data_IF_145247388234
#
_entry.id   IF_145247388234
#
_cell.length_a   1.000
_cell.length_b   1.000
_cell.length_c   1.000
_cell.angle_alpha   90.00
_cell.angle_beta   90.00
_cell.angle_gamma   90.00
#
_symmetry.space_group_name_H-M   'P 1'
#
loop_
_entity.id
_entity.type
_entity.pdbx_description
1 polymer ?
#
# COMPACT_ATOMS: atom_id res chain seq x y z
N UNK A 1 -17.71 -17.91 -2.85
CA UNK A 1 -18.74 -16.23 -2.79
C UNK A 1 -19.09 -16.05 -3.92
N UNK A 2 -20.09 -15.60 -4.17
CA UNK A 2 -20.46 -14.84 -5.95
C UNK A 2 -20.14 -13.92 -5.78
N UNK A 3 -20.36 -13.49 -7.09
CA UNK A 3 -19.67 -11.71 -7.83
C UNK A 3 -20.48 -10.55 -6.85
N UNK A 4 -21.55 -10.82 -6.88
CA UNK A 4 -22.72 -9.93 -5.90
C UNK A 4 -22.10 -9.73 -4.75
N UNK A 5 -21.40 -11.15 -3.95
CA UNK A 5 -21.23 -11.11 -2.42
C UNK A 5 -19.95 -10.57 -2.26
N UNK A 6 -18.76 -10.73 -3.24
CA UNK A 6 -17.39 -10.06 -3.32
C UNK A 6 -17.59 -8.43 -3.39
N UNK A 7 -18.94 -8.02 -4.70
CA UNK A 7 -18.91 -6.84 -4.68
C UNK A 7 -19.80 -5.92 -3.17
N UNK A 8 -20.80 -7.16 -2.70
CA UNK A 8 -21.03 -5.96 -1.28
C UNK A 8 -20.18 -5.59 -0.07
N UNK A 9 -19.39 -7.18 0.14
CA UNK A 9 -18.37 -7.31 0.83
C UNK A 9 -17.10 -6.10 1.06
N UNK A 10 -16.98 -5.80 -0.18
CA UNK A 10 -15.66 -4.83 -0.65
C UNK A 10 -16.12 -3.20 -0.12
N UNK A 11 -17.73 -2.74 -0.61
CA UNK A 11 -18.49 -1.33 -0.44
C UNK A 11 -18.49 -1.39 1.08
N UNK A 12 -19.23 -2.66 2.09
CA UNK A 12 -19.41 -2.93 3.09
C UNK A 12 -18.02 -2.43 3.94
N UNK A 13 -17.20 -2.79 3.61
CA UNK A 13 -15.49 -3.04 4.24
C UNK A 13 -15.04 -1.55 3.69
N UNK A 14 -15.33 -0.48 3.13
CA UNK A 14 -14.93 1.24 3.14
C UNK A 14 -16.31 1.22 4.16
N UNK A 15 -16.78 1.23 4.00
CA UNK A 15 -17.65 1.86 4.90
C UNK A 15 -17.15 1.76 7.06
N UNK A 16 -17.38 0.41 6.72
CA UNK A 16 -16.83 -0.33 7.76
C UNK A 16 -15.05 0.82 8.52
N UNK A 17 -14.44 1.13 7.70
CA UNK A 17 -13.23 1.58 7.91
C UNK A 17 -13.83 2.82 8.41
N UNK A 18 -15.06 4.01 7.81
CA UNK A 18 -14.97 4.89 8.15
C UNK A 18 -15.61 5.55 9.24
N UNK A 19 -16.48 4.08 9.70
CA UNK A 19 -17.52 4.31 10.71
C UNK A 19 -16.85 5.02 12.46
N UNK A 20 -15.98 4.60 12.87
CA UNK A 20 -15.06 5.29 13.97
C UNK A 20 -15.37 6.93 13.60
N UNK A 21 -15.27 7.33 12.36
CA UNK A 21 -15.10 8.98 12.11
C UNK A 21 -15.44 10.03 12.69
N UNK A 22 -15.61 10.78 13.51
CA UNK A 22 -16.40 11.76 13.37
C UNK A 22 -16.86 12.68 12.06
N UNK A 23 -17.92 13.56 11.46
CA UNK A 23 -17.99 14.08 10.48
C UNK A 23 -16.83 14.83 10.09
N UNK A 24 -16.34 15.66 11.18
CA UNK A 24 -15.33 16.45 10.59
C UNK A 24 -14.36 15.73 10.12
N UNK A 25 -13.80 14.47 10.98
CA UNK A 25 -12.48 14.04 10.40
C UNK A 25 -12.22 13.89 8.82
N UNK A 26 -13.79 13.52 8.15
CA UNK A 26 -14.12 13.19 6.58
C UNK A 26 -13.52 14.14 5.44
N UNK A 27 -13.23 15.51 6.59
CA UNK A 27 -13.11 16.75 5.32
C UNK A 27 -11.77 17.27 5.28
N UNK A 28 -10.73 16.69 6.42
CA UNK A 28 -9.37 16.99 6.26
C UNK A 28 -8.05 16.77 5.44
N UNK A 29 -7.43 17.78 4.91
CA UNK A 29 -6.37 17.44 4.09
C UNK A 29 -5.22 17.81 4.54
N UNK A 30 -4.41 17.11 5.66
CA UNK A 30 -3.50 17.83 5.92
C UNK A 30 -1.72 18.00 4.95
N UNK A 31 -1.83 17.34 4.13
CA UNK A 31 -1.04 17.21 3.30
C UNK A 31 -1.72 16.77 1.59
N UNK A 32 -0.89 17.42 0.85
CA UNK A 32 -1.07 17.05 -0.71
C UNK A 32 -1.28 15.60 -1.02
N UNK A 33 -0.69 14.59 -0.69
CA UNK A 33 -0.49 13.37 -0.42
C UNK A 33 -1.93 12.40 -0.10
N UNK A 34 -2.81 13.20 1.28
CA UNK A 34 -3.60 12.54 2.37
C UNK A 34 -4.70 12.90 1.59
N UNK A 35 -5.64 12.55 1.36
CA UNK A 35 -7.12 12.58 0.82
C UNK A 35 -7.68 12.17 1.92
N UNK A 36 -9.16 13.31 1.81
CA UNK A 36 -9.98 13.27 2.84
C UNK A 36 -10.55 11.73 2.74
N UNK A 37 -11.18 11.28 3.96
CA UNK A 37 -12.06 10.01 3.79
C UNK A 37 -13.59 10.28 2.96
N UNK A 38 -14.08 11.35 3.04
CA UNK A 38 -15.00 11.78 2.09
C UNK A 38 -14.88 11.69 0.71
N UNK A 39 -13.33 12.00 0.48
CA UNK A 39 -13.23 11.81 -1.37
C UNK A 39 -12.94 10.60 -1.56
N UNK A 40 -12.45 9.77 -0.59
CA UNK A 40 -12.05 8.52 -1.06
C UNK A 40 -13.68 7.31 -1.50
N UNK A 41 -14.48 8.12 -0.28
CA UNK A 41 -15.98 7.18 -0.55
C UNK A 41 -16.71 7.72 -1.56
N UNK A 42 -16.17 8.90 -2.45
CA UNK A 42 -17.03 9.97 -3.60
C UNK A 42 -16.04 8.82 -5.04
N UNK A 43 -14.65 9.36 -4.61
CA UNK A 43 -13.99 8.12 -5.67
C UNK A 43 -13.95 6.84 -6.31
N UNK A 44 -13.95 6.05 -4.98
CA UNK A 44 -14.61 4.68 -5.42
C UNK A 44 -16.05 4.17 -5.79
N UNK A 45 -17.45 5.51 -5.35
CA UNK A 45 -18.54 5.30 -5.85
C UNK A 45 -18.56 5.73 -7.55
N UNK A 46 -17.95 6.81 -7.75
CA UNK A 46 -17.98 7.35 -9.00
C UNK A 46 -16.67 6.33 -9.92
N UNK A 47 -16.05 5.39 -9.66
CA UNK A 47 -15.65 4.29 -10.04
C UNK A 47 -16.67 3.66 -11.32
N UNK A 48 -17.59 3.08 -9.72
CA UNK A 48 -18.43 2.04 -10.42
C UNK A 48 -19.19 2.90 -11.33
N UNK A 49 -19.71 4.53 -11.11
CA UNK A 49 -20.69 4.40 -11.96
C UNK A 49 -20.17 4.94 -13.22
N UNK A 50 -18.76 6.11 -13.26
CA UNK A 50 -18.46 5.98 -14.81
C UNK A 50 -17.86 4.72 -15.58
N UNK A 51 -16.80 4.03 -15.04
CA UNK A 51 -16.57 2.77 -15.31
C UNK A 51 -17.55 1.33 -16.05
N UNK A 52 -18.46 1.55 -15.20
CA UNK A 52 -19.50 0.24 -14.82
C UNK A 52 -20.24 0.51 -15.51
N UNK A 53 -21.78 1.60 -14.63
CA UNK A 53 -22.83 1.47 -15.20
C UNK A 53 -22.92 2.54 -16.02
N UNK A 54 -22.65 3.76 -16.18
CA UNK A 54 -22.91 4.18 -17.65
C UNK A 54 -22.64 3.47 -18.90
N UNK A 55 -21.36 3.27 -18.67
CA UNK A 55 -21.50 2.06 -20.43
C UNK A 55 -21.70 0.87 -20.27
N UNK A 56 -22.49 0.37 -19.10
CA UNK A 56 -23.20 -1.08 -19.45
C UNK A 56 -23.84 -1.38 -18.64
N UNK A 57 -25.41 -0.14 -18.21
CA UNK A 57 -26.26 -0.01 -18.13
C UNK A 57 -27.42 0.66 -18.56
N UNK A 58 -28.07 0.28 -19.81
CA UNK A 58 -29.17 1.14 -20.55
C UNK A 58 -30.14 2.18 -19.82
N UNK A 59 -30.16 3.14 -19.94
CA UNK A 59 -31.45 4.01 -19.12
C UNK A 59 -30.72 4.37 -17.47
N UNK A 60 -29.37 3.94 -17.13
CA UNK A 60 -29.02 4.52 -16.07
C UNK A 60 -28.66 6.22 -16.02
N UNK A 61 -28.46 6.71 -15.62
CA UNK A 61 -28.70 8.30 -15.32
C UNK A 61 -27.71 8.55 -14.27
N UNK A 62 -26.85 9.20 -14.61
CA UNK A 62 -25.75 9.94 -13.17
C UNK A 62 -26.34 10.26 -12.14
N UNK A 63 -26.02 10.31 -10.84
CA UNK A 63 -26.55 10.74 -9.41
C UNK A 63 -26.76 12.08 -9.64
N UNK A 64 -25.09 12.80 -9.73
CA UNK A 64 -24.68 13.87 -9.96
C UNK A 64 -24.19 14.33 -10.73
N UNK A 65 -24.54 15.23 -12.48
CA UNK A 65 -23.35 15.27 -13.19
C UNK A 65 -22.15 15.66 -13.13
N UNK A 66 -22.08 16.98 -11.90
CA UNK A 66 -20.82 17.20 -11.23
C UNK A 66 -19.74 16.48 -10.39
N UNK A 67 -20.18 15.24 -10.14
CA UNK A 67 -19.63 14.13 -9.57
C UNK A 67 -18.22 13.50 -10.19
N UNK A 68 -18.75 13.88 -11.82
CA UNK A 68 -17.66 13.53 -12.76
C UNK A 68 -16.45 14.12 -12.72
N UNK A 69 -16.84 15.92 -12.28
CA UNK A 69 -14.95 16.72 -11.77
C UNK A 69 -14.69 16.05 -10.17
N UNK A 70 -15.71 16.22 -9.27
CA UNK A 70 -15.07 16.18 -8.18
C UNK A 70 -14.69 14.73 -7.88
N UNK A 71 -15.31 14.18 -8.32
CA UNK A 71 -14.45 12.74 -7.77
C UNK A 71 -13.29 12.30 -8.28
N UNK A 72 -13.03 12.48 -9.96
CA UNK A 72 -12.32 11.85 -10.88
C UNK A 72 -10.57 11.89 -10.18
N UNK A 73 -9.61 11.48 -10.32
CA UNK A 73 -8.51 11.50 -9.73
C UNK A 73 -7.09 11.72 -10.79
N UNK A 74 -7.47 11.09 -11.81
CA UNK A 74 -6.14 10.94 -12.85
C UNK A 74 -6.47 11.10 -14.35
N UNK A 75 -7.64 10.27 -14.19
CA UNK A 75 -8.33 9.93 -15.50
C UNK A 75 -8.62 11.12 -16.68
N UNK A 76 -7.21 11.34 -17.58
CA UNK A 76 -7.46 12.96 -18.62
C UNK A 76 -8.37 12.24 -19.32
N UNK A 77 -8.76 11.13 -19.97
CA UNK A 77 -9.78 10.80 -21.03
C UNK A 77 -11.14 10.89 -20.62
N UNK A 78 -11.31 10.80 -18.89
CA UNK A 78 -13.00 11.27 -18.71
C UNK A 78 -12.99 12.50 -18.47
N UNK A 79 -12.26 13.53 -18.49
CA UNK A 79 -12.42 14.43 -18.26
C UNK A 79 -11.78 15.48 -16.86
N UNK A 80 -11.79 16.48 -17.14
CA UNK A 80 -11.71 17.87 -16.16
C UNK A 80 -11.78 17.15 -14.32
N UNK A 81 -10.62 17.63 -13.54
CA UNK A 81 -10.64 17.40 -12.13
C UNK A 81 -10.69 18.34 -11.14
N UNK A 82 -10.97 18.05 -10.01
CA UNK A 82 -10.62 18.88 -9.15
C UNK A 82 -9.03 17.98 -8.69
N UNK A 83 -7.87 19.65 -8.47
CA UNK A 83 -7.05 19.10 -8.10
C UNK A 83 -6.23 18.49 -6.83
N UNK A 84 -5.75 17.69 -6.89
CA UNK A 84 -4.93 16.82 -5.35
C UNK A 84 -5.11 17.87 -4.42
N UNK A 85 -4.66 18.86 -4.81
CA UNK A 85 -4.45 20.08 -3.62
C UNK A 85 -5.46 20.44 -2.78
N UNK A 86 -6.45 20.72 -3.50
CA UNK A 86 -8.08 21.18 -3.30
C UNK A 86 -8.94 20.04 -2.63
N UNK A 87 -8.40 19.14 -2.57
CA UNK A 87 -9.62 17.90 -2.31
C UNK A 87 -10.10 17.99 -0.63
N UNK A 88 -9.62 18.77 0.22
CA UNK A 88 -9.56 19.60 1.36
C UNK A 88 -10.68 20.90 1.41
N UNK A 89 -10.67 21.36 0.29
CA UNK A 89 -11.47 22.96 0.40
C UNK A 89 -12.95 22.17 -0.21
N UNK A 90 -13.39 20.80 -0.58
CA UNK A 90 -14.74 20.14 -0.57
C UNK A 90 -15.54 20.27 0.32
N UNK A 91 -16.13 21.32 0.71
CA UNK A 91 -17.15 21.47 1.51
C UNK A 91 -18.45 20.57 0.94
N UNK A 92 -18.87 20.97 -0.16
CA UNK A 92 -19.70 20.08 -0.78
C UNK A 92 -19.04 19.19 -2.02
N UNK A 93 -19.76 17.45 -1.64
CA UNK A 93 -21.05 17.29 -1.42
C UNK A 93 -20.42 17.25 0.15
N UNK A 94 -21.44 17.21 0.84
CA UNK A 94 -21.57 16.91 2.37
C UNK A 94 -21.42 15.12 2.36
N UNK A 95 -20.97 14.92 3.53
CA UNK A 95 -20.84 13.52 3.95
C UNK A 95 -22.11 12.27 3.89
N UNK A 96 -23.22 13.00 4.24
CA UNK A 96 -24.36 12.40 4.39
C UNK A 96 -24.79 12.39 2.66
N UNK A 97 -24.17 13.39 1.85
CA UNK A 97 -24.82 13.15 0.04
C UNK A 97 -23.96 12.32 -0.33
N UNK A 98 -22.29 12.13 0.37
CA UNK A 98 -21.77 11.34 -0.36
C UNK A 98 -22.31 9.51 -0.06
N UNK A 99 -22.84 9.75 1.00
CA UNK A 99 -23.41 8.37 1.40
C UNK A 99 -24.84 8.08 0.58
N UNK A 100 -25.54 8.87 0.29
CA UNK A 100 -26.94 8.76 -0.61
C UNK A 100 -26.00 8.74 -2.03
N UNK A 101 -25.20 9.33 -2.03
CA UNK A 101 -24.63 8.42 -3.58
C UNK A 101 -24.33 7.48 -3.50
N UNK A 102 -23.39 6.49 -2.84
CA UNK A 102 -23.16 5.69 -2.99
C UNK A 102 -24.29 4.49 -2.66
N UNK A 103 -25.02 4.53 -1.78
CA UNK A 103 -26.83 3.91 -1.96
C UNK A 103 -27.25 3.79 -3.32
N UNK A 104 -26.89 4.74 -4.04
CA UNK A 104 -27.85 5.06 -5.54
C UNK A 104 -27.01 4.18 -6.26
N UNK A 105 -25.69 4.23 -6.27
CA UNK A 105 -24.97 3.15 -6.82
C UNK A 105 -24.95 1.53 -6.86
N UNK A 106 -24.88 1.64 -5.90
CA UNK A 106 -24.98 0.26 -5.17
C UNK A 106 -26.16 -0.16 -5.60
N UNK A 107 -27.42 0.12 -5.08
CA UNK A 107 -28.59 -0.38 -6.03
C UNK A 107 -28.78 -0.70 -7.53
N UNK A 108 -27.92 0.07 -7.99
CA UNK A 108 -27.76 -0.09 -9.57
C UNK A 108 -27.31 -1.12 -10.41
N UNK A 109 -26.13 -1.35 -9.10
CA UNK A 109 -24.62 -2.19 -9.57
C UNK A 109 -25.54 -3.44 -8.80
N UNK A 110 -25.98 -3.50 -7.75
CA UNK A 110 -26.36 -4.95 -7.25
C UNK A 110 -27.72 -5.28 -8.43
N UNK A 111 -28.87 -4.27 -8.57
CA UNK A 111 -29.26 -5.20 -9.93
C UNK A 111 -28.60 -5.60 -11.29
N UNK A 112 -27.68 -5.05 -11.81
CA UNK A 112 -26.87 -5.41 -13.09
C UNK A 112 -25.72 -6.55 -12.53
N UNK A 113 -25.50 -7.03 -11.55
CA UNK A 113 -24.45 -7.88 -11.61
C UNK A 113 -25.63 -9.14 -10.85
N UNK A 114 -26.72 -9.02 -10.66
CA UNK A 114 -28.19 -9.75 -10.88
C UNK A 114 -28.28 -10.20 -12.06
N UNK A 115 -28.49 -9.70 -12.87
CA UNK A 115 -28.60 -9.81 -14.25
C UNK A 115 -27.23 -11.09 -14.78
N UNK A 116 -27.63 -10.94 -16.21
CA UNK A 116 -26.21 -11.85 -16.31
C UNK A 116 -25.08 -10.96 -17.12
N UNK A 117 -23.69 -11.19 -16.08
CA UNK A 117 -22.86 -10.43 -16.69
C UNK A 117 -21.98 -11.08 -17.61
N UNK A 118 -21.32 -10.85 -19.29
CA UNK A 118 -20.16 -11.42 -19.88
C UNK A 118 -19.13 -11.34 -19.20
N UNK A 119 -18.26 -12.45 -19.49
CA UNK A 119 -16.66 -12.27 -19.26
C UNK A 119 -15.98 -10.76 -19.25
N UNK A 120 -16.09 -9.91 -19.87
CA UNK A 120 -15.45 -8.64 -19.67
C UNK A 120 -15.91 -7.59 -19.06
N UNK A 121 -17.67 -7.73 -18.64
CA UNK A 121 -18.18 -7.20 -17.15
C UNK A 121 -17.45 -7.96 -16.58
N UNK A 122 -17.43 -8.72 -15.96
CA UNK A 122 -16.82 -9.47 -15.01
C UNK A 122 -15.58 -9.31 -14.57
N UNK A 123 -14.77 -9.17 -16.06
CA UNK A 123 -13.25 -8.73 -15.27
C UNK A 123 -13.02 -7.28 -15.16
N UNK A 124 -14.05 -6.20 -15.37
CA UNK A 124 -14.18 -4.84 -15.00
C UNK A 124 -14.79 -4.87 -13.82
N UNK A 125 -15.78 -5.68 -13.30
CA UNK A 125 -15.90 -5.61 -11.81
C UNK A 125 -15.23 -6.27 -10.73
N UNK A 126 -14.39 -7.24 -11.27
CA UNK A 126 -12.99 -7.60 -10.94
C UNK A 126 -11.94 -6.23 -10.25
N UNK A 127 -11.48 -5.95 -11.44
CA UNK A 127 -10.91 -5.30 -11.30
C UNK A 127 -11.25 -3.34 -10.50
N UNK A 128 -12.67 -3.18 -10.60
CA UNK A 128 -13.16 -2.50 -9.49
C UNK A 128 -13.00 -2.78 -8.40
N UNK A 129 -13.26 -4.13 -7.79
CA UNK A 129 -13.52 -4.53 -6.75
C UNK A 129 -11.60 -4.34 -5.79
N UNK A 130 -10.76 -4.53 -6.56
CA UNK A 130 -9.38 -4.13 -6.63
C UNK A 130 -9.13 -2.95 -6.25
N UNK A 131 -9.70 -1.99 -6.95
CA UNK A 131 -9.52 -0.85 -7.02
C UNK A 131 -9.81 0.05 -5.10
N UNK A 132 -11.38 -0.29 -5.00
CA UNK A 132 -11.60 -0.34 -4.21
C UNK A 132 -10.99 -0.39 -2.73
N UNK A 133 -10.39 -2.00 -3.32
CA UNK A 133 -8.90 -2.88 -1.71
C UNK A 133 -8.08 -1.71 -1.81
N UNK A 134 -7.87 -0.70 -2.81
CA UNK A 134 -6.54 -0.05 -2.88
C UNK A 134 -7.14 1.07 -1.88
N UNK A 135 -7.90 1.65 -2.28
CA UNK A 135 -8.61 2.86 -1.32
C UNK A 135 -8.78 2.57 -0.05
N UNK A 136 -9.16 1.46 -0.06
CA UNK A 136 -9.83 0.77 1.98
C UNK A 136 -7.89 1.24 2.20
N UNK A 137 -6.99 0.80 2.16
CA UNK A 137 -5.89 0.61 2.52
C UNK A 137 -5.47 2.16 2.72
N UNK A 138 -5.71 3.28 1.41
CA UNK A 138 -4.93 4.30 1.31
C UNK A 138 -5.98 5.04 2.82
N UNK A 139 -7.10 4.68 2.52
CA UNK A 139 -8.19 5.21 3.79
C UNK A 139 -7.62 5.15 4.96
N UNK A 140 -7.34 3.80 5.53
CA UNK A 140 -6.06 3.51 6.55
C UNK A 140 -4.67 4.32 7.18
N UNK A 141 -4.39 4.86 6.07
CA UNK A 141 -2.94 5.77 5.95
C UNK A 141 -3.47 6.69 6.41
N UNK A 142 -4.41 7.50 5.34
CA UNK A 142 -5.16 8.71 5.25
C UNK A 142 -5.53 9.17 6.55
N UNK A 143 -6.16 8.28 6.97
CA UNK A 143 -7.16 8.53 8.41
C UNK A 143 -5.98 8.86 9.88
N UNK A 144 -5.06 7.42 9.96
CA UNK A 144 -3.65 7.63 10.62
C UNK A 144 -3.14 9.28 10.59
N UNK A 145 -2.80 9.33 9.78
CA UNK A 145 -2.12 10.76 8.97
C UNK A 145 -3.19 12.04 9.97
N UNK A 146 -4.50 11.71 9.18
CA UNK A 146 -4.99 13.02 10.00
C UNK A 146 -5.59 12.76 11.04
N UNK A 147 -5.48 11.82 12.05
CA UNK A 147 -5.58 11.58 12.97
C UNK A 147 -4.48 12.13 13.76
N UNK A 148 -3.18 11.30 13.68
CA UNK A 148 -2.08 11.42 14.23
C UNK A 148 -1.21 12.69 14.51
N UNK A 149 -1.79 14.04 13.08
CA UNK A 149 -1.40 15.13 13.38
C UNK A 149 -2.58 16.02 13.79
N UNK A 150 -3.27 15.15 14.30
CA UNK A 150 -4.08 16.40 15.37
C UNK A 150 -3.14 16.56 17.00
N UNK A 151 -3.17 17.45 17.67
CA UNK A 151 -2.21 17.55 18.74
C UNK A 151 -2.71 17.40 19.73
N UNK A 152 -4.00 16.38 20.12
CA UNK A 152 -4.70 15.49 21.23
C UNK A 152 -4.32 13.95 20.98
N UNK A 153 -4.25 13.74 19.69
CA UNK A 153 -3.63 12.54 19.48
C UNK A 153 -5.16 11.45 19.43
N UNK A 154 -5.79 11.52 19.37
CA UNK A 154 -7.20 10.77 19.24
C UNK A 154 -7.01 9.42 18.68
N UNK A 155 -7.41 8.50 19.79
CA UNK A 155 -7.90 6.94 18.69
C UNK A 155 -8.76 7.10 17.75
N UNK A 156 -8.61 6.37 16.87
CA UNK A 156 -9.24 5.74 15.91
C UNK A 156 -10.49 4.91 16.05
N UNK A 157 -9.66 4.09 16.81
CA UNK A 157 -10.49 2.15 17.35
C UNK A 157 -9.62 1.95 18.41
N UNK A 158 -10.18 1.86 19.98
CA UNK A 158 -10.02 0.65 20.60
C UNK A 158 -8.63 -0.67 20.88
N UNK A 159 -9.12 -0.80 19.55
CA UNK A 159 -8.14 -1.69 18.81
C UNK A 159 -7.21 -1.51 17.87
N UNK A 160 -5.80 -1.55 17.72
CA UNK A 160 -4.72 -1.23 16.65
C UNK A 160 -5.29 -2.27 15.28
N UNK A 161 -4.66 -1.92 14.41
CA UNK A 161 -4.77 -2.96 13.19
C UNK A 161 -3.40 -3.91 13.64
N UNK A 162 -4.46 -5.02 14.89
CA UNK A 162 -3.68 -6.34 14.63
C UNK A 162 -3.25 -6.83 13.87
N UNK A 163 -2.55 -6.91 12.72
CA UNK A 163 -2.54 -7.56 11.25
C UNK A 163 -3.73 -8.27 10.91
N UNK A 164 -3.65 -8.29 9.96
CA UNK A 164 -4.24 -9.44 9.01
C UNK A 164 -2.68 -10.28 8.62
N UNK A 165 -2.18 -10.91 9.13
CA UNK A 165 -1.32 -11.60 8.46
C UNK A 165 -1.73 -12.46 7.98
N UNK A 166 -1.25 -12.23 6.77
CA UNK A 166 -2.02 -13.63 5.79
C UNK A 166 -0.81 -14.28 6.45
N UNK A 167 -1.35 -15.50 6.71
CA UNK A 167 -0.85 -16.88 6.79
C UNK A 167 0.30 -17.05 5.59
N UNK A 168 1.45 -17.62 6.06
CA UNK A 168 2.39 -18.14 4.67
C UNK A 168 1.42 -18.75 3.50
N UNK A 169 1.64 -18.21 2.46
CA UNK A 169 0.89 -19.33 1.74
C UNK A 169 0.93 -20.56 2.00
N UNK A 170 0.46 -21.61 2.12
CA UNK A 170 0.35 -23.44 2.26
C UNK A 170 1.22 -23.42 0.69
N UNK A 171 2.19 -24.12 0.75
CA UNK A 171 3.04 -24.64 -0.32
C UNK A 171 1.45 -25.60 -0.86
N UNK A 172 1.83 -25.69 -2.42
CA UNK A 172 0.83 -26.17 -2.74
C UNK A 172 0.87 -27.47 -2.89
N UNK A 173 0.00 -28.42 -2.29
CA UNK A 173 0.46 -30.20 -2.21
C UNK A 173 0.77 -30.73 -3.28
N UNK A 174 2.01 -30.38 -3.39
CA UNK A 174 2.82 -31.33 -4.22
C UNK A 174 4.32 -31.18 -4.64
N UNK A 175 4.72 -30.28 -3.81
CA UNK A 175 6.25 -29.82 -3.95
C UNK A 175 7.10 -29.84 -2.58
N UNK A 176 7.44 -31.16 -2.13
CA UNK A 176 8.44 -31.43 -0.96
C UNK A 176 9.48 -30.68 -0.36
N UNK A 177 9.57 -29.41 0.93
CA UNK A 177 10.25 -29.12 1.12
C UNK A 177 11.83 -29.44 1.17
N UNK A 178 12.75 -29.54 0.50
CA UNK A 178 13.96 -29.96 1.35
C UNK A 178 14.37 -29.35 2.33
N UNK A 179 13.93 -29.14 3.32
CA UNK A 179 14.72 -28.73 4.79
C UNK A 179 16.20 -29.17 4.92
N UNK A 180 17.01 -28.14 4.61
CA UNK A 180 18.17 -28.15 4.96
C UNK A 180 18.44 -27.77 6.53
N UNK A 181 17.91 -28.08 6.77
CA UNK A 181 18.58 -28.06 8.64
C UNK A 181 20.03 -27.91 8.41
N UNK A 182 20.98 -26.56 8.50
CA UNK A 182 21.80 -26.43 9.04
C UNK A 182 21.86 -25.47 10.09
N UNK A 183 22.90 -26.40 11.03
CA UNK A 183 23.19 -25.21 12.36
C UNK A 183 23.03 -24.29 12.77
N UNK A 184 23.07 -23.25 13.28
CA UNK A 184 22.75 -22.20 13.65
C UNK A 184 24.43 -21.83 14.28
N UNK A 185 24.71 -21.14 13.84
CA UNK A 185 26.45 -20.59 14.36
C UNK A 185 25.94 -19.03 15.15
N UNK A 186 26.70 -19.18 16.24
CA UNK A 186 26.20 -18.35 17.64
C UNK A 186 26.80 -16.91 16.80
N UNK A 187 26.23 -16.32 17.32
CA UNK A 187 26.80 -14.39 16.83
C UNK A 187 26.27 -14.05 16.05
N UNK A 188 25.34 -13.91 14.78
CA UNK A 188 24.33 -13.02 13.73
C UNK A 188 22.93 -13.10 14.20
N UNK A 189 23.40 -11.46 14.12
CA UNK A 189 21.42 -10.88 14.36
C UNK A 189 20.76 -11.44 12.87
N UNK A 190 19.68 -11.51 13.16
CA UNK A 190 18.43 -11.72 11.91
C UNK A 190 18.98 -13.20 11.34
N UNK A 191 18.20 -14.53 11.06
CA UNK A 191 18.72 -15.35 10.21
C UNK A 191 18.14 -14.93 9.06
N UNK A 192 19.46 -15.25 7.91
CA UNK A 192 19.38 -14.66 6.90
C UNK A 192 19.37 -16.22 6.04
N UNK A 193 18.54 -15.99 4.77
CA UNK A 193 18.14 -16.99 3.90
C UNK A 193 19.27 -16.87 3.35
N UNK A 194 19.72 -17.79 2.13
CA UNK A 194 20.97 -18.17 1.39
C UNK A 194 20.32 -18.57 -0.09
N UNK A 195 19.79 -17.67 -0.75
CA UNK A 195 19.21 -17.54 -2.24
C UNK A 195 20.34 -18.03 -3.45
N UNK A 196 20.45 -19.16 -3.90
CA UNK A 196 21.84 -19.44 -4.87
C UNK A 196 21.75 -18.37 -6.19
N UNK A 197 22.59 -18.71 -6.96
CA UNK A 197 22.75 -17.74 -8.12
C UNK A 197 21.80 -18.62 -9.12
N UNK A 198 21.10 -18.14 -9.98
CA UNK A 198 20.46 -18.70 -11.07
C UNK A 198 19.72 -17.84 -11.95
N UNK A 199 18.45 -18.31 -12.69
CA UNK A 199 17.35 -17.81 -13.31
C UNK A 199 16.08 -18.22 -12.84
N UNK A 200 15.65 -17.03 -12.53
CA UNK A 200 13.80 -17.06 -11.84
C UNK A 200 13.39 -16.47 -13.08
N UNK A 201 12.06 -16.80 -12.97
CA UNK A 201 11.40 -16.73 -13.30
C UNK A 201 10.54 -15.09 -12.54
N UNK A 202 10.17 -14.18 -12.72
CA UNK A 202 9.60 -13.23 -11.97
C UNK A 202 8.07 -12.53 -12.98
N UNK A 203 7.38 -12.25 -12.18
CA UNK A 203 5.77 -11.53 -12.47
C UNK A 203 4.99 -12.60 -12.45
N UNK A 204 3.72 -12.56 -12.92
CA UNK A 204 2.37 -12.86 -12.57
C UNK A 204 1.99 -13.93 -13.82
N UNK A 205 1.82 -15.27 -13.31
CA UNK A 205 1.55 -16.66 -14.00
C UNK A 205 0.21 -17.26 -13.34
N UNK A 206 -0.66 -17.20 -12.69
CA UNK A 206 -1.60 -17.47 -12.47
C UNK A 206 -2.59 -17.24 -13.39
N UNK A 207 -4.38 -18.08 -12.96
CA UNK A 207 -5.32 -17.77 -13.67
C UNK A 207 -6.65 -16.52 -13.18
N UNK A 208 -5.95 -15.98 -12.30
CA UNK A 208 -6.92 -14.82 -11.25
C UNK A 208 -6.27 -13.44 -11.48
N UNK A 209 -6.66 -13.00 -10.50
CA UNK A 209 -6.67 -11.45 -11.08
C UNK A 209 -5.33 -10.93 -10.39
N UNK A 210 -4.58 -10.42 -11.34
CA UNK A 210 -3.80 -9.35 -11.68
C UNK A 210 -3.67 -8.02 -12.12
N UNK A 211 -2.73 -7.11 -11.54
CA UNK A 211 -2.98 -6.05 -12.45
C UNK A 211 -1.53 -5.86 -13.17
N UNK A 212 -1.47 -5.27 -14.32
CA UNK A 212 -0.65 -5.15 -15.79
C UNK A 212 0.83 -4.78 -15.09
N UNK A 213 0.98 -4.10 -14.27
CA UNK A 213 2.41 -3.75 -14.10
C UNK A 213 2.79 -5.25 -13.36
N UNK A 214 2.25 -6.12 -12.99
CA UNK A 214 2.63 -7.10 -12.36
C UNK A 214 3.33 -8.22 -14.01
N UNK A 215 2.78 -7.98 -15.00
CA UNK A 215 3.06 -8.50 -16.49
C UNK A 215 3.91 -7.93 -17.30
N UNK A 216 4.65 -8.77 -18.20
CA UNK A 216 4.79 -10.06 -18.25
C UNK A 216 5.41 -10.82 -17.70
N UNK A 217 5.28 -11.94 -17.49
CA UNK A 217 5.99 -13.17 -16.77
C UNK A 217 7.30 -13.30 -17.83
N UNK A 218 8.56 -13.04 -17.04
CA UNK A 218 9.89 -12.64 -17.64
C UNK A 218 11.34 -13.50 -16.59
N UNK A 219 12.79 -13.96 -17.46
CA UNK A 219 13.34 -14.34 -16.51
C UNK A 219 14.09 -13.32 -16.29
N UNK A 220 14.77 -13.48 -14.91
CA UNK A 220 15.68 -12.64 -14.23
C UNK A 220 17.00 -13.54 -14.14
N UNK A 221 18.24 -13.19 -14.35
CA UNK A 221 19.68 -13.86 -13.76
C UNK A 221 20.04 -12.68 -12.38
N UNK A 222 19.70 -13.87 -11.32
CA UNK A 222 20.34 -13.42 -9.49
C UNK A 222 21.75 -14.06 -9.49
N UNK A 223 22.48 -13.31 -8.90
CA UNK A 223 23.24 -13.79 -8.42
C UNK A 223 23.19 -14.36 -7.18
N UNK A 224 24.02 -15.16 -6.53
CA UNK A 224 23.68 -15.61 -4.90
C UNK A 224 23.42 -14.80 -4.37
N UNK A 225 22.51 -14.10 -3.14
CA UNK A 225 22.43 -13.63 -2.09
C UNK A 225 21.72 -13.85 -0.74
N UNK A 226 22.01 -12.92 0.34
CA UNK A 226 21.07 -13.31 1.02
C UNK A 226 19.98 -12.39 1.06
N UNK A 227 19.17 -12.94 2.36
CA UNK A 227 17.89 -12.22 2.38
C UNK A 227 17.50 -12.52 4.12
N UNK A 228 17.11 -11.61 5.01
CA UNK A 228 16.50 -11.47 5.86
C UNK A 228 15.24 -12.69 6.02
N UNK A 229 15.39 -13.21 7.23
CA UNK A 229 13.53 -13.25 7.72
C UNK A 229 12.59 -12.86 7.80
N UNK A 230 13.28 -11.83 8.68
CA UNK A 230 12.07 -10.96 9.61
C UNK A 230 13.01 -9.52 9.27
N UNK A 231 12.16 -8.53 9.36
CA UNK A 231 11.65 -7.35 9.65
C UNK A 231 12.76 -6.62 10.34
N UNK A 232 12.93 -5.81 10.47
CA UNK A 232 13.81 -4.76 11.23
C UNK A 232 12.70 -4.11 12.27
N UNK A 233 13.26 -4.40 13.24
CA UNK A 233 12.68 -3.71 14.40
C UNK A 233 12.48 -2.54 15.42
N UNK A 234 11.22 -2.03 15.90
CA UNK A 234 12.02 -0.81 16.58
C UNK A 234 13.22 -0.55 17.36
N UNK A 235 13.50 -1.37 18.11
CA UNK A 235 14.36 -2.20 18.68
C UNK A 235 16.08 -1.59 17.73
N UNK A 236 15.82 -2.78 16.81
CA UNK A 236 17.32 -2.56 16.16
C UNK A 236 17.10 -0.54 15.40
N UNK A 237 16.16 -0.55 14.78
CA UNK A 237 16.37 1.08 14.66
C UNK A 237 16.60 1.91 15.40
N UNK A 238 16.13 1.87 16.83
CA UNK A 238 16.40 2.48 17.75
C UNK A 238 17.96 3.22 17.84
N UNK A 239 18.68 2.05 18.03
CA UNK A 239 20.24 1.92 17.32
C UNK A 239 20.62 2.55 16.57
N UNK A 240 20.22 2.38 15.56
CA UNK A 240 20.34 3.28 14.00
C UNK A 240 20.15 5.19 15.02
N UNK A 241 19.15 5.47 15.43
CA UNK A 241 19.23 6.65 15.75
C UNK A 241 20.25 7.28 17.16
N UNK A 242 20.20 5.90 17.69
CA UNK A 242 21.37 6.29 18.74
C UNK A 242 22.93 6.52 18.35
N UNK A 243 23.43 5.87 17.01
CA UNK A 243 24.59 5.91 16.42
C UNK A 243 24.45 6.80 16.09
N UNK A 244 23.56 8.06 16.04
CA UNK A 244 23.60 9.36 14.74
C UNK A 244 23.03 8.87 13.48
N UNK A 245 22.29 8.15 13.39
CA UNK A 245 22.08 8.12 11.87
C UNK A 245 21.07 9.51 11.46
N UNK A 246 20.48 9.94 12.25
CA UNK A 246 19.86 11.28 11.58
C UNK A 246 20.87 12.30 11.45
N UNK A 247 22.07 12.55 11.90
CA UNK A 247 22.97 13.31 12.29
C UNK A 247 24.34 13.15 11.67
N UNK A 248 24.51 11.99 10.43
CA UNK A 248 25.83 11.81 9.97
C UNK A 248 25.11 11.22 8.42
N UNK A 249 25.62 12.21 7.61
CA UNK A 249 25.36 11.74 6.16
C UNK A 249 25.78 11.13 5.61
N UNK A 250 26.65 9.96 6.19
CA UNK A 250 27.73 9.10 5.26
C UNK A 250 26.64 7.91 4.55
N UNK A 251 25.90 7.69 5.49
CA UNK A 251 24.70 6.53 5.26
C UNK A 251 23.97 6.83 4.05
N UNK A 252 23.41 8.37 3.86
CA UNK A 252 22.60 8.41 3.42
C UNK A 252 22.99 8.91 2.15
N UNK A 253 21.88 8.67 0.23
CA UNK A 253 21.93 9.41 -0.34
C UNK A 253 21.76 11.08 -0.28
N UNK A 254 22.78 11.44 -1.40
CA UNK A 254 22.51 12.54 -1.29
C UNK A 254 21.60 13.87 -0.84
N UNK A 255 20.26 12.87 -2.16
CA UNK A 255 18.69 13.46 -1.54
C UNK A 255 18.35 13.41 -0.42
N UNK A 256 18.07 12.17 -0.22
CA UNK A 256 17.88 12.22 1.37
C UNK A 256 18.58 12.84 2.31
N UNK A 257 19.77 12.69 2.31
CA UNK A 257 20.32 13.57 3.18
C UNK A 257 19.58 15.85 3.20
N UNK A 258 19.57 15.93 2.16
CA UNK A 258 18.81 16.93 2.15
C UNK A 258 17.45 17.43 2.27
N UNK A 259 16.56 15.98 2.20
CA UNK A 259 15.57 15.74 2.69
C UNK A 259 15.29 15.77 4.34
N UNK A 260 16.13 14.94 4.48
CA UNK A 260 16.43 15.25 6.26
C UNK A 260 16.43 16.65 6.72
N UNK A 261 17.58 17.22 6.65
CA UNK A 261 17.39 18.81 6.68
C UNK A 261 16.56 19.37 6.71
N UNK A 262 16.41 19.64 5.28
CA UNK A 262 15.25 20.44 5.06
C UNK A 262 13.63 19.68 5.86
N UNK A 263 13.40 19.38 6.16
CA UNK A 263 12.49 18.61 6.54
C UNK A 263 12.27 18.22 8.31
N UNK A 264 13.75 19.00 8.99
CA UNK A 264 14.31 18.36 10.16
C UNK A 264 13.79 17.03 10.97
N UNK A 265 14.10 16.32 9.77
CA UNK A 265 13.62 14.46 10.54
C UNK A 265 15.03 13.78 11.62
N UNK A 266 14.16 13.35 12.49
CA UNK A 266 14.92 12.80 13.62
C UNK A 266 14.65 11.33 13.63
N UNK A 267 13.56 11.09 13.19
CA UNK A 267 13.12 9.62 13.48
C UNK A 267 11.67 9.37 12.41
N UNK A 268 11.43 7.75 12.49
CA UNK A 268 9.95 7.56 11.90
C UNK A 268 8.80 8.50 11.94
N UNK A 269 7.91 8.93 11.08
CA UNK A 269 6.48 9.52 11.17
C UNK A 269 5.96 8.43 12.74
N UNK A 270 5.35 9.48 13.09
CA UNK A 270 4.45 9.18 14.19
C UNK A 270 4.85 8.94 15.25
N UNK A 271 6.52 8.62 15.61
CA UNK A 271 7.43 8.86 16.81
C UNK A 271 8.06 10.06 17.51
N UNK A 272 7.31 9.94 18.84
CA UNK A 272 7.74 11.44 19.27
C UNK A 272 8.30 10.64 20.99
N UNK A 273 9.35 11.42 21.10
CA UNK A 273 10.04 11.50 22.40
C UNK A 273 9.86 12.27 23.60
N UNK A 274 9.02 11.77 24.44
CA UNK A 274 8.71 12.47 25.42
C UNK A 274 8.59 12.39 26.79
N UNK A 275 9.25 12.96 27.59
CA UNK A 275 10.18 12.74 28.65
C UNK A 275 11.06 12.03 28.72
N UNK A 276 11.86 11.65 27.60
CA UNK A 276 12.90 10.74 27.67
C UNK A 276 12.48 9.37 27.25
N UNK A 277 11.54 9.42 26.98
CA UNK A 277 10.80 7.71 26.15
C UNK A 277 10.37 7.98 24.46
N UNK A 278 10.26 6.85 24.22
CA UNK A 278 9.54 7.23 22.57
C UNK A 278 8.41 6.56 22.66
N UNK A 279 7.38 7.49 22.14
CA UNK A 279 6.20 7.20 22.14
C UNK A 279 5.97 6.75 20.31
N UNK A 280 4.77 6.22 19.68
CA UNK A 280 4.12 5.95 19.02
C UNK A 280 2.89 6.47 18.42
N UNK A 281 2.54 6.97 17.61
CA UNK A 281 0.95 7.70 17.18
C UNK A 281 1.05 5.99 16.50
N UNK A 282 -0.55 4.79 17.34
CA UNK A 282 -0.64 4.03 16.52
C UNK A 282 -2.34 4.24 16.09
N UNK A 283 -3.47 3.57 15.18
CA UNK A 283 -4.67 3.73 15.52
C UNK A 283 -4.88 3.30 16.90
N UNK A 284 -4.64 3.27 17.74
CA UNK A 284 -5.31 3.01 19.19
C UNK A 284 -4.59 4.25 19.91
N UNK A 285 -4.17 5.48 19.12
CA UNK A 285 -3.83 6.57 20.09
C UNK A 285 -2.24 6.45 20.06
N UNK A 286 -1.65 7.53 20.71
CA UNK A 286 -0.33 7.50 21.61
C UNK A 286 -0.03 6.65 22.25
N UNK A 287 0.83 5.70 22.08
CA UNK A 287 1.29 4.61 23.27
C UNK A 287 2.91 4.91 23.26
N UNK A 288 3.40 4.01 24.35
CA UNK A 288 4.80 3.74 24.27
C UNK A 288 5.01 2.84 23.19
N UNK A 289 6.28 3.15 22.80
CA UNK A 289 6.67 2.32 21.00
C UNK A 289 7.30 0.57 22.18
N UNK A 290 6.73 0.52 21.47
CA UNK A 290 6.78 -1.48 21.30
C UNK A 290 7.89 -1.71 20.65
N UNK A 291 8.71 -2.36 21.03
CA UNK A 291 10.34 -2.17 20.42
C UNK A 291 10.49 -3.44 19.39
N UNK A 292 9.61 -4.72 20.21
CA UNK A 292 9.89 -5.99 19.42
C UNK A 292 8.80 -5.83 17.96
N UNK A 293 8.31 -4.72 17.94
CA UNK A 293 7.31 -4.63 16.45
C UNK A 293 8.23 -4.18 15.31
N UNK A 294 7.85 -4.87 13.92
CA UNK A 294 9.08 -4.05 12.84
C UNK A 294 8.74 -2.59 12.65
N UNK A 295 9.86 -1.91 12.59
CA UNK A 295 9.73 -0.98 12.09
C UNK A 295 8.27 -0.01 11.23
N UNK A 296 8.17 0.87 11.32
CA UNK A 296 6.85 1.01 10.38
C UNK A 296 6.70 2.83 10.23
N UNK A 297 6.15 3.47 8.90
CA UNK A 297 6.41 4.45 8.52
C UNK A 297 7.80 5.29 8.05
N UNK A 298 8.39 4.49 7.46
CA UNK A 298 10.21 4.93 7.37
C UNK A 298 9.99 5.36 5.85
N UNK A 299 10.84 6.67 5.43
CA UNK A 299 10.64 6.26 3.86
C UNK A 299 11.98 5.61 3.15
N UNK A 300 11.79 5.28 1.54
CA UNK A 300 12.83 4.69 1.16
C UNK A 300 14.29 5.11 1.37
N UNK A 301 14.39 6.73 1.98
CA UNK A 301 16.28 7.24 2.26
C UNK A 301 16.08 6.54 3.51
N UNK A 302 15.49 6.62 4.34
CA UNK A 302 15.26 6.08 5.79
C UNK A 302 15.78 4.61 5.56
N UNK A 303 15.02 4.04 5.01
CA UNK A 303 15.33 2.09 4.62
C UNK A 303 16.72 2.18 4.39
N UNK A 304 16.76 2.85 3.02
CA UNK A 304 18.65 2.78 2.45
C UNK A 304 19.90 3.09 3.66
N UNK A 305 19.65 4.52 4.04
CA UNK A 305 20.43 4.57 5.23
C UNK A 305 20.57 3.53 6.41
N UNK A 306 19.54 3.04 7.20
CA UNK A 306 19.39 2.50 7.85
C UNK A 306 20.38 0.80 7.56
N UNK A 307 20.45 0.22 6.38
CA UNK A 307 20.58 -0.90 5.82
C UNK A 307 22.12 -0.78 5.71
N UNK A 308 22.35 0.84 4.98
CA UNK A 308 24.06 1.17 4.67
C UNK A 308 24.91 1.12 6.30
N UNK A 309 24.07 2.05 7.18
CA UNK A 309 24.95 1.95 8.68
C UNK A 309 24.87 0.42 9.14
N UNK A 310 24.16 -0.56 8.79
CA UNK A 310 24.47 -1.87 9.24
C UNK A 310 24.88 -2.69 8.85
N UNK A 311 25.89 -2.49 6.99
CA UNK A 311 26.92 -2.67 7.04
C UNK A 311 26.07 -3.97 5.39
N UNK A 312 24.34 -3.66 5.34
CA UNK A 312 23.66 -4.38 3.87
C UNK A 312 23.10 -3.49 2.74
N UNK A 313 22.01 -4.01 2.44
CA UNK A 313 21.44 -3.34 1.17
C UNK A 313 19.74 -3.79 1.50
N UNK A 314 18.96 -2.83 0.82
CA UNK A 314 17.53 -3.65 0.38
C UNK A 314 17.96 -4.77 -0.55
N UNK A 315 16.87 -5.60 -0.37
CA UNK A 315 16.75 -6.45 -1.75
C UNK A 315 15.70 -5.66 -3.36
N UNK A 316 16.66 -5.89 -4.00
CA UNK A 316 15.92 -5.99 -5.75
C UNK A 316 14.35 -6.49 -5.37
N UNK A 317 13.72 -5.81 -5.85
CA UNK A 317 11.98 -6.13 -6.41
C UNK A 317 12.18 -7.63 -6.74
N UNK A 318 12.76 -8.21 -7.85
CA UNK A 318 13.30 -9.56 -8.37
C UNK A 318 13.95 -10.68 -7.13
N UNK A 319 14.77 -9.92 -6.36
CA UNK A 319 15.38 -11.37 -4.98
C UNK A 319 13.99 -11.23 -4.65
N UNK A 320 13.24 -10.25 -3.85
CA UNK A 320 12.18 -10.40 -3.30
C UNK A 320 11.63 -11.07 -3.43
N UNK A 321 10.80 -11.26 -5.06
CA UNK A 321 9.86 -12.38 -5.29
C UNK A 321 10.62 -13.82 -5.13
N UNK A 322 11.88 -13.75 -5.90
CA UNK A 322 12.26 -14.98 -5.73
C UNK A 322 12.63 -15.65 -4.22
N UNK A 323 12.52 -15.01 -3.48
CA UNK A 323 12.64 -15.68 -1.95
C UNK A 323 11.15 -15.69 -1.04
N UNK A 324 9.80 -14.64 -1.50
CA UNK A 324 9.11 -14.70 -1.30
C UNK A 324 8.26 -15.58 -0.47
N UNK A 325 8.43 -17.19 -0.68
CA UNK A 325 7.78 -18.03 -0.26
C UNK A 325 8.66 -18.90 0.67
N UNK A 326 10.09 -18.46 1.02
CA UNK A 326 11.02 -18.77 2.34
C UNK A 326 10.44 -17.93 3.61
N UNK A 327 10.18 -16.93 3.31
CA UNK A 327 9.41 -16.24 4.70
C UNK A 327 8.12 -15.27 5.09
N UNK A 328 8.18 -15.16 5.96
CA UNK A 328 6.65 -14.26 6.32
C UNK A 328 6.58 -12.72 5.68
N UNK A 329 6.17 -12.36 4.78
CA UNK A 329 5.32 -10.82 4.55
C UNK A 329 4.01 -10.59 5.03
N UNK A 330 3.97 -9.70 4.88
CA UNK A 330 2.51 -8.90 4.71
C UNK A 330 1.93 -8.04 6.01
N UNK A 331 3.37 -7.95 7.24
CA UNK A 331 2.99 -6.84 7.85
C UNK A 331 3.20 -5.33 7.62
N UNK A 332 4.27 -4.89 6.99
CA UNK A 332 4.44 -3.78 6.18
C UNK A 332 4.83 -4.36 4.79
N UNK A 333 4.47 -2.99 4.04
CA UNK A 333 4.93 -2.43 3.00
C UNK A 333 6.51 -2.85 2.79
N UNK A 334 7.12 -3.49 2.33
CA UNK A 334 8.94 -3.89 2.02
C UNK A 334 9.73 -2.79 1.09
N UNK A 335 10.39 -1.65 1.37
CA UNK A 335 11.06 -1.06 0.68
C UNK A 335 12.04 -2.09 -0.37
N UNK A 336 12.21 -1.97 -1.62
CA UNK A 336 13.16 -2.49 -2.59
C UNK A 336 14.25 -1.37 -2.80
N UNK A 337 15.16 -1.71 -3.40
CA UNK A 337 16.29 -0.84 -4.21
C UNK A 337 15.86 -0.73 -6.02
N UNK A 338 14.38 -1.54 -5.92
CA UNK A 338 14.08 -1.31 -7.56
C UNK A 338 13.69 -0.14 -7.43
N UNK A 339 13.71 1.03 -8.71
CA UNK A 339 13.14 1.89 -9.41
C UNK A 339 11.79 1.28 -10.08
N UNK A 340 10.49 2.28 -9.93
CA UNK A 340 9.53 1.33 -10.60
C UNK A 340 9.26 1.73 -11.70
N UNK A 341 9.64 0.82 -12.43
CA UNK A 341 10.01 0.90 -14.37
C UNK A 341 8.93 -0.56 -14.75
N UNK A 342 8.40 -0.57 -16.30
CA UNK A 342 7.86 -1.43 -17.06
C UNK A 342 8.76 -2.58 -17.01
N UNK A 343 8.13 -3.80 -16.62
CA UNK A 343 8.60 -5.24 -17.04
C UNK A 343 8.71 -5.51 -18.33
N UNK A 344 9.67 -6.46 -18.80
CA UNK A 344 10.19 -6.39 -20.22
C UNK A 344 8.59 -7.06 -20.77
N UNK A 345 8.26 -6.61 -22.12
CA UNK A 345 7.05 -6.47 -22.82
C UNK A 345 5.51 -5.82 -22.46
N UNK A 346 5.67 -5.27 -21.24
CA UNK A 346 4.61 -4.21 -20.59
C UNK A 346 3.88 -3.80 -21.68
N UNK A 347 2.62 -4.20 -21.95
CA UNK A 347 1.86 -2.76 -22.31
C UNK A 347 0.75 -2.47 -21.77
N UNK A 348 0.56 -0.96 -22.06
CA UNK A 348 -0.77 -0.32 -21.51
C UNK A 348 -1.60 -0.87 -22.10
N UNK A 349 -2.78 -0.89 -21.37
CA UNK A 349 -3.96 -1.28 -21.86
C UNK A 349 -4.35 0.03 -22.49
N UNK A 350 -5.53 -0.40 -23.68
CA UNK A 350 -6.32 1.23 -24.05
C UNK A 350 -7.34 1.56 -23.36
N UNK A 351 -7.43 2.65 -23.48
CA UNK A 351 -8.36 3.67 -22.79
C UNK A 351 -8.19 4.47 -21.59
N UNK A 352 -8.88 4.44 -20.47
CA UNK A 352 -8.89 5.01 -19.13
C UNK A 352 -8.38 3.86 -18.40
N UNK A 353 -8.60 2.84 -18.58
CA UNK A 353 -7.83 1.68 -17.06
C UNK A 353 -6.78 1.87 -17.31
N UNK A 354 -5.91 1.71 -18.77
CA UNK A 354 -4.74 1.85 -19.19
C UNK A 354 -3.87 2.69 -18.18
N UNK A 355 -4.73 4.04 -17.98
CA UNK A 355 -4.32 5.50 -17.02
C UNK A 355 -3.59 4.48 -15.85
N UNK A 356 -3.94 3.34 -15.15
CA UNK A 356 -4.05 3.21 -14.23
C UNK A 356 -2.61 3.07 -13.27
N UNK A 357 -1.55 2.28 -13.94
CA UNK A 357 -0.20 2.03 -13.78
C UNK A 357 0.95 2.53 -14.37
N UNK A 358 1.06 2.60 -15.63
CA UNK A 358 2.49 3.03 -16.29
C UNK A 358 1.81 4.11 -16.39
N UNK A 359 1.60 5.37 -16.19
CA UNK A 359 2.37 6.59 -16.14
C UNK A 359 2.88 7.15 -15.09
N UNK A 360 2.83 5.95 -13.94
CA UNK A 360 3.68 6.39 -12.46
C UNK A 360 4.82 5.96 -12.14
N UNK A 361 5.48 5.02 -13.69
CA UNK A 361 6.65 4.28 -14.24
C UNK A 361 8.07 5.07 -14.13
N UNK A 362 8.01 6.63 -13.09
CA UNK A 362 8.90 7.49 -13.19
C UNK A 362 9.25 7.99 -11.56
N UNK A 363 10.23 7.88 -11.44
CA UNK A 363 10.45 8.50 -9.84
C UNK A 363 10.23 7.75 -8.55
N UNK A 364 9.76 6.93 -8.85
CA UNK A 364 9.30 5.91 -7.53
C UNK A 364 9.85 4.85 -7.42
N UNK A 365 9.64 4.44 -6.24
CA UNK A 365 10.52 2.88 -5.91
C UNK A 365 9.77 1.51 -5.71
N UNK A 366 10.14 0.71 -6.01
CA UNK A 366 9.14 -0.62 -6.16
C UNK A 366 8.88 -1.04 -4.29
N UNK A 367 8.08 -1.22 -3.97
CA UNK A 367 7.59 -1.93 -2.20
C UNK A 367 6.94 -2.95 -3.04
N UNK A 368 7.12 -4.52 -2.36
CA UNK A 368 6.87 -5.61 -1.88
C UNK A 368 6.30 -6.12 -0.72
N UNK A 369 4.99 -7.46 -1.25
CA UNK A 369 4.66 -7.89 0.35
C UNK A 369 3.18 -7.04 0.39
N UNK A 370 2.76 -7.01 1.53
CA UNK A 370 1.84 -5.84 1.89
C UNK A 370 1.84 -5.13 3.32
N UNK A 371 0.85 -4.54 3.88
CA UNK A 371 1.01 -4.15 4.76
C UNK A 371 -0.56 -4.73 5.94
N UNK A 372 -0.23 -3.67 7.40
CA UNK A 372 -1.23 -4.79 8.13
C UNK A 372 -3.07 -4.06 7.78
N UNK A 373 -2.66 -3.35 6.78
CA UNK A 373 -3.63 -2.05 6.24
C UNK A 373 -4.91 -3.00 4.88
N UNK A 374 -3.60 -3.72 4.58
CA UNK A 374 -4.09 -4.00 2.81
C UNK A 374 -5.42 -5.31 3.34
N UNK A 375 -6.10 -5.34 2.53
CA UNK A 375 -7.05 -6.26 2.69
C UNK A 375 -7.14 -7.50 2.44
N UNK A 376 -7.50 -8.26 3.03
CA UNK A 376 -7.39 -9.79 3.20
C UNK A 376 -7.46 -10.11 1.66
N UNK A 377 -6.63 -11.11 1.14
CA UNK A 377 -6.59 -11.40 -0.36
C UNK A 377 -6.08 -10.54 -1.46
N UNK A 378 -5.97 -9.07 -1.09
CA UNK A 378 -5.24 -8.70 -2.28
C UNK A 378 -4.28 -8.29 -2.51
N UNK A 379 -3.36 -8.42 -1.73
CA UNK A 379 -2.08 -8.92 -2.51
C UNK A 379 -1.89 -10.09 -2.34
N UNK A 380 -0.45 -10.58 -3.50
CA UNK A 380 0.55 -11.45 -3.58
C UNK A 380 1.76 -11.26 -4.25
N UNK A 381 2.53 -12.42 -4.09
CA UNK A 381 4.17 -12.02 -4.14
C UNK A 381 4.61 -11.32 -5.49
N UNK A 382 3.77 -11.24 -6.34
CA UNK A 382 3.84 -10.70 -7.76
C UNK A 382 3.26 -9.04 -7.33
N UNK A 383 2.89 -8.46 -6.50
CA UNK A 383 2.11 -7.13 -6.14
C UNK A 383 3.33 -6.50 -6.45
N UNK A 384 3.18 -5.03 -7.01
CA UNK A 384 3.89 -4.08 -7.02
C UNK A 384 3.66 -2.77 -6.40
N UNK A 385 3.74 -2.52 -5.12
CA UNK A 385 3.58 -1.39 -4.78
C UNK A 385 4.64 -0.23 -5.29
N UNK A 386 3.84 0.78 -5.42
CA UNK A 386 5.13 2.06 -5.56
C UNK A 386 4.92 3.23 -4.91
N UNK A 387 5.92 4.15 -4.72
CA UNK A 387 5.57 5.54 -3.64
C UNK A 387 7.06 5.81 -4.18
N UNK A 388 6.97 7.51 -4.23
CA UNK A 388 8.04 8.54 -4.63
C UNK A 388 8.88 8.50 -3.19
N UNK A 389 10.27 8.29 -3.09
CA UNK A 389 11.10 8.42 -1.92
C UNK A 389 11.04 8.89 -0.88
N UNK A 390 10.48 9.68 -0.77
CA UNK A 390 10.30 10.91 0.52
C UNK A 390 9.24 10.61 1.26
N UNK A 391 8.22 9.73 0.63
CA UNK A 391 6.63 9.19 1.30
C UNK A 391 6.63 8.26 2.35
N UNK A 392 6.32 8.52 3.43
CA UNK A 392 6.61 7.49 4.71
C UNK A 392 4.83 6.97 5.74
N UNK A 393 3.83 8.47 5.12
CA UNK A 393 2.66 7.91 5.60
C UNK A 393 2.24 6.20 5.52
N UNK A 394 2.20 5.57 4.61
CA UNK A 394 1.86 4.03 4.43
C UNK A 394 2.42 3.41 5.74
N UNK A 395 2.46 1.96 5.97
CA UNK A 395 2.91 1.53 6.10
C UNK A 395 3.81 0.66 5.97
N UNK A 396 5.10 1.09 5.56
CA UNK A 396 6.49 0.74 5.25
C UNK A 396 7.43 0.28 5.97
N UNK A 397 8.16 -0.93 6.11
CA UNK A 397 9.42 -1.33 6.80
C UNK A 397 10.36 -1.70 5.87
N UNK A 398 11.38 -2.12 6.51
CA UNK A 398 12.79 -2.81 6.15
C UNK A 398 13.10 -4.33 5.84
N UNK A 399 13.17 -4.94 5.00
CA UNK A 399 13.77 -6.36 4.87
C UNK A 399 15.18 -6.28 4.69
N UNK A 400 16.22 -6.23 5.22
CA UNK A 400 17.54 -6.06 4.75
C UNK A 400 18.13 -7.53 4.11
N UNK A 401 19.27 -7.49 3.06
CA UNK A 401 19.88 -8.15 2.03
C UNK A 401 21.43 -7.95 1.64
N UNK A 402 22.05 -9.02 1.53
CA UNK A 402 23.61 -8.82 0.68
C UNK A 402 23.88 -9.49 0.06
#
# INVERSE_FOLDING_TARGET
MTLLDQYRAVRKASEDICRPLQKEDYVVQPIVDVSPPKWHLGHITWFWEAFVLIPHSPGYHPCNPDYNFVFNSYYETIGARVMRTDRGNLSRPSVDEVYAYRRYVDAAMEKLISGSVGPQLTSLIILGINHEQQHQELLYTDIKYILGHNPLFPAYSDKDLVGCVQPSVQPEAGVSPVVVARQIADGQPASFLSIPAGIYEIGYAGDGFCFDNELARHKVYLNDFRIARDLVTNEEYLEFIEAGGYTNFVWWHAEGWDWVKKNAIAGPLYWHLIEGQWHEYTLGGLQALDREQPVCHISYYEAVAYAAWKGYRLPTEWEWEAAADEFAWGKRWEWTESAYLPYPGFKKAPGAIGEYNGKFMVSQMVLRGASVATPENHSRKTYRNFFHPPLRWQFTGIRLAS
#
